data_IF_966498117335
#
_entry.id   IF_966498117335
#
_cell.length_a   1.000
_cell.length_b   1.000
_cell.length_c   1.000
_cell.angle_alpha   90.00
_cell.angle_beta   90.00
_cell.angle_gamma   90.00
#
_symmetry.space_group_name_H-M   'P 1'
#
loop_
_entity.id
_entity.type
_entity.pdbx_description
1 polymer ?
#
# COMPACT_ATOMS: atom_id res chain seq x y z
N UNK A 1 -13.16 21.78 -38.63
CA UNK A 1 -11.73 21.51 -38.89
C UNK A 1 -11.70 20.39 -37.55
N UNK A 2 -11.95 19.20 -37.61
CA UNK A 2 -10.95 18.30 -38.46
C UNK A 2 -9.80 17.63 -36.98
N UNK A 3 -10.58 16.67 -36.65
CA UNK A 3 -10.03 15.04 -36.44
C UNK A 3 -8.31 15.07 -36.51
N UNK A 4 -8.61 13.76 -35.41
CA UNK A 4 -7.48 13.04 -36.00
C UNK A 4 -7.79 12.23 -34.38
N UNK A 5 -8.36 11.19 -34.84
CA UNK A 5 -9.39 9.36 -34.14
C UNK A 5 -7.39 8.82 -33.78
N UNK A 6 -7.46 7.75 -32.79
CA UNK A 6 -7.54 6.37 -32.84
C UNK A 6 -5.77 6.35 -32.76
N UNK A 7 -5.27 5.85 -32.05
CA UNK A 7 -5.08 4.09 -31.30
C UNK A 7 -4.15 3.43 -30.67
N UNK A 8 -5.60 2.74 -29.82
CA UNK A 8 -5.07 2.01 -29.00
C UNK A 8 -4.10 0.43 -29.45
N UNK A 9 -3.43 0.22 -28.23
CA UNK A 9 -3.01 -1.19 -28.54
C UNK A 9 -1.58 -1.83 -28.68
N UNK A 10 -0.73 -1.75 -28.10
CA UNK A 10 0.20 -3.32 -27.69
C UNK A 10 1.23 -2.77 -26.25
N UNK A 11 1.22 -3.46 -25.56
CA UNK A 11 2.07 -4.03 -24.64
C UNK A 11 1.67 -4.07 -22.95
N UNK A 12 0.28 -5.14 -23.02
CA UNK A 12 0.45 -5.35 -21.41
C UNK A 12 -0.73 -7.35 -21.81
N UNK A 13 0.05 -7.64 -22.79
CA UNK A 13 -0.55 -9.51 -22.84
C UNK A 13 0.86 -10.00 -23.38
N UNK A 14 1.87 -10.03 -22.30
CA UNK A 14 2.96 -10.90 -22.44
C UNK A 14 3.25 -11.43 -21.15
N UNK A 15 2.76 -11.79 -20.29
CA UNK A 15 3.04 -12.14 -19.14
C UNK A 15 2.32 -13.31 -18.35
N UNK A 16 1.29 -14.07 -19.13
CA UNK A 16 0.08 -15.11 -18.37
C UNK A 16 -0.23 -16.16 -19.24
N UNK A 17 0.45 -17.01 -19.47
CA UNK A 17 0.01 -18.16 -20.73
C UNK A 17 -0.47 -19.19 -19.71
N UNK A 18 -1.61 -19.54 -20.18
CA UNK A 18 -2.19 -20.54 -19.65
C UNK A 18 -3.09 -20.67 -21.27
N UNK A 19 -2.77 -22.59 -21.53
CA UNK A 19 -3.24 -23.32 -22.73
C UNK A 19 -4.42 -22.75 -22.93
N UNK A 20 -5.09 -22.89 -24.12
CA UNK A 20 -6.15 -24.20 -24.76
C UNK A 20 -5.29 -24.79 -26.37
N UNK A 21 -5.66 -25.98 -26.42
CA UNK A 21 -5.40 -26.56 -27.32
C UNK A 21 -6.79 -27.23 -28.20
N UNK A 22 -7.21 -27.45 -29.31
CA UNK A 22 -6.78 -28.36 -30.45
C UNK A 22 -6.27 -27.51 -31.53
N UNK A 23 -5.51 -28.10 -32.41
CA UNK A 23 -5.15 -29.46 -33.53
C UNK A 23 -4.42 -29.62 -34.48
N UNK A 24 -3.55 -31.08 -34.97
CA UNK A 24 -2.83 -31.33 -35.30
C UNK A 24 -3.15 -31.15 -36.97
N UNK A 25 -1.51 -31.13 -37.76
CA UNK A 25 -1.15 -31.57 -38.70
C UNK A 25 0.25 -31.27 -39.39
N UNK A 26 0.27 -33.39 -39.44
CA UNK A 26 1.58 -33.32 -39.63
C UNK A 26 2.65 -32.81 -40.93
N UNK A 27 3.63 -32.87 -41.07
CA UNK A 27 4.85 -33.25 -41.54
C UNK A 27 6.61 -33.05 -40.97
N UNK A 28 7.45 -34.21 -41.23
CA UNK A 28 8.65 -34.49 -41.37
C UNK A 28 9.83 -33.37 -41.79
N UNK A 29 10.78 -33.06 -40.87
CA UNK A 29 12.20 -33.43 -41.20
C UNK A 29 13.55 -33.34 -40.01
N UNK A 30 13.62 -34.68 -39.84
CA UNK A 30 15.51 -34.83 -39.68
C UNK A 30 16.34 -33.48 -39.40
N UNK A 31 16.94 -33.47 -38.18
CA UNK A 31 18.77 -33.52 -38.00
C UNK A 31 19.33 -32.52 -37.13
N UNK A 32 20.11 -33.18 -36.51
CA UNK A 32 20.76 -32.46 -35.38
C UNK A 32 21.14 -32.49 -34.12
N UNK A 33 21.03 -33.00 -33.04
CA UNK A 33 21.64 -33.43 -31.91
C UNK A 33 22.46 -32.67 -31.42
N UNK A 34 22.51 -31.53 -30.41
CA UNK A 34 23.39 -30.50 -29.96
C UNK A 34 22.69 -31.01 -28.30
N UNK A 35 24.18 -31.33 -27.68
CA UNK A 35 23.30 -30.98 -26.33
C UNK A 35 22.97 -29.79 -25.34
N UNK A 36 21.78 -29.92 -25.30
CA UNK A 36 21.30 -28.32 -24.50
C UNK A 36 22.38 -28.12 -23.19
N UNK A 37 23.09 -26.92 -23.23
CA UNK A 37 23.67 -26.71 -21.85
C UNK A 37 22.52 -26.16 -21.07
N UNK A 38 22.83 -26.89 -20.16
CA UNK A 38 21.95 -26.66 -18.87
C UNK A 38 22.01 -25.25 -18.27
N UNK A 39 21.18 -24.24 -18.78
CA UNK A 39 21.18 -23.05 -18.19
C UNK A 39 20.57 -22.90 -16.41
N UNK A 40 22.01 -23.19 -15.38
CA UNK A 40 21.96 -22.97 -14.29
C UNK A 40 20.94 -22.01 -13.97
N UNK A 41 20.03 -22.50 -13.11
CA UNK A 41 19.11 -22.20 -12.77
C UNK A 41 19.20 -20.43 -11.89
N UNK A 42 18.80 -19.29 -12.25
CA UNK A 42 19.57 -18.16 -11.57
C UNK A 42 18.55 -18.06 -10.15
N UNK A 43 19.38 -18.33 -9.05
CA UNK A 43 18.78 -18.53 -7.87
C UNK A 43 18.27 -17.19 -7.26
N UNK A 44 17.13 -17.52 -7.33
CA UNK A 44 15.74 -16.32 -7.35
C UNK A 44 16.20 -15.77 -5.65
N UNK A 45 16.61 -14.41 -5.05
CA UNK A 45 17.42 -14.45 -3.56
C UNK A 45 15.54 -14.38 -3.15
N UNK A 46 15.73 -14.42 -1.93
CA UNK A 46 15.16 -14.48 -0.95
C UNK A 46 14.62 -12.97 -0.50
N UNK A 47 13.25 -12.77 -0.15
CA UNK A 47 13.22 -11.29 0.66
C UNK A 47 14.19 -10.66 1.44
N UNK A 48 14.40 -11.49 2.55
CA UNK A 48 15.00 -11.33 3.52
C UNK A 48 16.86 -11.13 2.78
N UNK A 49 17.49 -11.96 1.97
CA UNK A 49 18.31 -12.19 1.00
C UNK A 49 18.24 -10.67 0.29
N UNK A 50 17.30 -10.07 0.07
CA UNK A 50 17.94 -8.78 -0.81
C UNK A 50 17.82 -7.82 0.17
N UNK A 51 16.91 -7.74 1.06
CA UNK A 51 17.17 -6.81 1.88
C UNK A 51 18.24 -6.47 2.88
N UNK A 52 18.96 -8.39 2.99
CA UNK A 52 20.37 -8.31 3.45
C UNK A 52 21.77 -7.73 2.69
N UNK A 53 21.55 -8.13 1.36
CA UNK A 53 22.60 -7.76 0.47
C UNK A 53 22.60 -5.80 0.52
N UNK A 54 20.92 -5.52 0.25
CA UNK A 54 20.79 -3.73 0.30
C UNK A 54 21.10 -3.04 1.57
N UNK A 55 21.49 -3.90 2.86
CA UNK A 55 21.78 -3.60 4.05
C UNK A 55 23.39 -3.33 4.36
N UNK A 56 24.07 -4.48 3.48
CA UNK A 56 25.47 -4.23 3.43
C UNK A 56 26.05 -3.49 2.28
N UNK A 57 25.13 -3.03 1.05
CA UNK A 57 26.09 -2.71 0.37
C UNK A 57 25.88 -0.94 0.81
N UNK A 58 24.43 -0.40 1.24
CA UNK A 58 24.15 0.76 1.97
C UNK A 58 25.15 0.96 3.37
N UNK A 59 25.80 -0.32 4.27
CA UNK A 59 26.95 0.13 4.86
C UNK A 59 28.16 0.42 4.34
N UNK A 60 28.70 -0.16 3.40
CA UNK A 60 29.87 -0.06 2.24
C UNK A 60 30.16 1.53 1.96
N UNK A 61 28.85 1.52 1.35
CA UNK A 61 28.77 2.87 0.67
C UNK A 61 29.03 3.83 1.25
N UNK A 62 28.33 4.22 3.07
CA UNK A 62 28.65 4.80 4.42
C UNK A 62 30.08 5.17 4.51
N UNK A 63 30.92 4.09 4.44
CA UNK A 63 32.01 3.51 4.90
C UNK A 63 32.93 4.44 3.83
N UNK A 64 32.65 3.95 2.56
CA UNK A 64 33.12 4.57 1.86
C UNK A 64 32.92 5.99 1.36
N UNK A 65 32.02 6.51 1.55
CA UNK A 65 31.52 8.54 1.64
C UNK A 65 32.28 9.11 2.45
N UNK A 66 32.55 8.21 3.89
CA UNK A 66 33.37 9.06 4.91
C UNK A 66 34.98 8.62 4.71
N UNK A 67 35.40 7.77 3.90
CA UNK A 67 36.81 7.40 3.71
C UNK A 67 37.40 8.52 2.47
N UNK A 68 36.53 8.59 1.64
CA UNK A 68 36.52 9.38 1.09
C UNK A 68 36.43 11.29 1.22
N UNK A 69 35.71 11.41 1.78
CA UNK A 69 35.59 12.35 2.70
C UNK A 69 37.08 13.29 3.74
N UNK A 70 36.97 11.90 4.64
CA UNK A 70 38.30 12.25 5.61
C UNK A 70 39.73 12.36 4.58
N UNK A 71 39.74 11.63 3.33
CA UNK A 71 41.05 11.76 2.59
C UNK A 71 41.01 12.78 2.27
N UNK A 72 40.12 13.68 1.39
CA UNK A 72 40.16 15.11 0.82
C UNK A 72 40.15 16.52 2.12
N UNK A 73 39.51 15.78 2.97
CA UNK A 73 40.03 16.96 4.78
C UNK A 73 41.70 16.94 4.76
N UNK A 74 42.30 15.50 4.43
CA UNK A 74 43.88 15.27 4.66
C UNK A 74 44.38 15.89 3.57
N UNK A 75 44.23 15.98 2.67
CA UNK A 75 44.79 16.80 1.02
C UNK A 75 44.40 18.43 1.39
N UNK A 76 43.50 18.83 2.10
CA UNK A 76 43.15 20.22 2.20
C UNK A 76 44.11 20.66 3.90
N UNK A 77 43.93 19.77 4.38
CA UNK A 77 44.64 20.07 5.61
C UNK A 77 46.59 20.86 5.24
N UNK A 78 46.97 19.56 4.64
CA UNK A 78 48.58 19.48 3.71
C UNK A 78 48.34 20.60 3.00
N UNK A 79 47.37 20.92 2.06
CA UNK A 79 47.71 22.31 1.26
C UNK A 79 47.34 23.48 2.03
N UNK A 80 46.55 23.62 3.23
CA UNK A 80 46.51 24.84 3.84
C UNK A 80 47.29 25.57 5.36
N UNK A 81 48.47 23.93 5.66
CA UNK A 81 49.36 23.75 6.57
C UNK A 81 50.63 24.25 5.34
N UNK A 82 50.43 24.56 4.33
CA UNK A 82 52.02 24.51 3.59
C UNK A 82 51.44 26.38 3.29
N UNK A 83 50.56 27.00 2.75
CA UNK A 83 49.84 28.16 2.91
C UNK A 83 50.16 29.05 3.98
N UNK A 84 50.27 28.93 5.08
CA UNK A 84 50.63 29.00 6.29
C UNK A 84 49.02 29.14 7.28
N UNK A 85 47.48 29.03 6.91
CA UNK A 85 46.36 28.87 7.43
C UNK A 85 46.13 27.25 8.02
N UNK A 86 46.86 26.52 9.13
CA UNK A 86 46.65 25.54 9.21
C UNK A 86 45.17 25.17 10.10
N UNK A 87 45.06 26.39 10.49
CA UNK A 87 43.49 26.08 11.22
C UNK A 87 42.12 26.09 10.20
N UNK A 88 42.48 26.58 8.94
CA UNK A 88 41.21 26.68 8.16
C UNK A 88 40.65 25.46 7.53
N UNK A 89 39.64 25.36 6.77
CA UNK A 89 38.76 24.16 6.83
C UNK A 89 37.75 24.06 5.71
N UNK A 90 37.32 23.75 5.24
CA UNK A 90 36.14 24.37 4.06
C UNK A 90 34.96 23.27 4.46
N UNK A 91 35.27 21.43 4.55
CA UNK A 91 34.47 20.78 4.81
C UNK A 91 34.79 20.42 6.76
N UNK A 92 33.65 19.88 7.03
CA UNK A 92 34.04 18.69 8.34
C UNK A 92 34.78 17.34 8.20
N UNK A 93 35.57 16.72 9.05
CA UNK A 93 35.81 15.30 8.78
C UNK A 93 34.38 14.74 9.30
N UNK A 94 34.42 13.20 9.08
CA UNK A 94 33.35 12.62 9.35
C UNK A 94 33.93 11.19 10.48
N UNK A 95 33.57 11.39 11.67
CA UNK A 95 34.31 10.91 12.78
C UNK A 95 33.12 9.34 12.76
N UNK A 96 33.70 8.20 12.87
CA UNK A 96 33.46 6.66 12.93
C UNK A 96 31.83 6.90 14.11
N UNK A 97 31.72 7.61 14.67
CA UNK A 97 30.09 7.99 15.91
C UNK A 97 28.96 8.41 14.69
N UNK A 98 29.81 9.27 13.36
CA UNK A 98 28.53 10.12 12.39
C UNK A 98 28.68 8.68 11.58
N UNK A 99 29.49 7.75 11.45
CA UNK A 99 29.18 6.57 10.27
C UNK A 99 28.37 5.53 10.97
N UNK A 100 28.77 5.65 12.32
CA UNK A 100 28.07 4.78 13.30
C UNK A 100 26.26 5.17 13.56
N UNK A 101 25.88 5.96 13.63
CA UNK A 101 24.99 6.64 13.41
C UNK A 101 24.23 7.46 12.21
N UNK A 102 24.53 6.88 11.35
CA UNK A 102 24.36 6.90 9.41
C UNK A 102 23.42 5.40 9.28
N UNK A 103 24.58 4.13 9.82
CA UNK A 103 24.29 2.93 9.61
C UNK A 103 23.27 2.29 10.67
N UNK A 104 23.01 3.30 11.73
CA UNK A 104 21.93 2.85 12.54
C UNK A 104 20.91 3.53 12.10
N UNK A 105 20.47 5.08 11.13
CA UNK A 105 19.39 5.32 10.92
C UNK A 105 19.38 4.43 9.51
N UNK A 106 19.87 3.74 8.52
CA UNK A 106 19.81 2.92 7.52
C UNK A 106 19.22 1.61 7.82
N UNK A 107 19.69 1.19 9.28
CA UNK A 107 18.91 -0.20 9.64
C UNK A 107 17.48 -0.10 10.08
N UNK A 108 17.02 1.15 10.77
CA UNK A 108 15.65 1.76 10.79
C UNK A 108 15.30 2.04 10.12
N UNK A 109 15.52 2.24 9.05
CA UNK A 109 14.77 2.38 7.72
C UNK A 109 14.97 0.98 7.12
N UNK A 110 15.55 -0.01 6.87
CA UNK A 110 15.16 -0.93 6.46
C UNK A 110 14.50 -2.09 7.10
N UNK A 111 13.89 -1.65 8.71
CA UNK A 111 13.08 -2.75 9.37
C UNK A 111 12.04 -1.89 8.95
N UNK A 112 11.78 -0.66 8.54
CA UNK A 112 10.62 -0.17 8.25
C UNK A 112 9.76 -0.40 7.01
N UNK A 113 11.13 -0.26 6.38
CA UNK A 113 10.54 -0.67 5.06
C UNK A 113 10.47 -2.78 4.78
N UNK A 114 10.65 -3.51 5.72
CA UNK A 114 10.54 -4.78 5.60
C UNK A 114 9.18 -4.91 5.99
N UNK A 115 8.64 -4.30 7.35
CA UNK A 115 7.58 -4.39 7.85
C UNK A 115 6.98 -3.89 6.88
N UNK A 116 6.21 -3.09 6.63
CA UNK A 116 5.50 -2.10 5.18
C UNK A 116 5.41 -3.16 4.54
N UNK A 117 6.40 -4.06 3.99
CA UNK A 117 6.29 -4.78 2.55
C UNK A 117 5.64 -6.20 3.30
N UNK A 118 5.78 -6.59 4.29
CA UNK A 118 5.06 -7.61 4.74
C UNK A 118 3.76 -7.40 5.14
N UNK A 119 3.53 -5.90 5.77
CA UNK A 119 2.09 -5.78 5.87
C UNK A 119 1.61 -6.04 4.74
N UNK A 120 2.02 -5.53 3.45
CA UNK A 120 1.47 -5.88 2.21
C UNK A 120 1.30 -7.36 1.37
N UNK A 121 2.15 -7.73 2.03
CA UNK A 121 2.29 -9.17 1.13
C UNK A 121 1.40 -10.32 2.31
N UNK A 122 1.28 -10.10 3.07
CA UNK A 122 0.96 -11.13 4.07
C UNK A 122 -0.65 -10.37 4.16
N UNK A 123 -1.45 -9.67 3.92
CA UNK A 123 -2.58 -8.87 3.75
C UNK A 123 -3.51 -9.99 2.52
N UNK A 124 -4.72 -9.58 3.02
CA UNK A 124 -5.64 -9.85 1.50
C UNK A 124 -6.00 -9.46 0.44
N UNK A 125 -5.88 -9.04 -0.59
CA UNK A 125 -6.09 -8.29 -1.60
C UNK A 125 -6.53 -7.50 -1.60
N UNK A 126 -6.03 -6.16 -1.66
CA UNK A 126 -6.37 -4.54 -1.10
C UNK A 126 -6.32 -4.44 0.21
N UNK A 127 -6.13 -4.76 1.62
CA UNK A 127 -5.90 -5.22 2.67
C UNK A 127 -4.60 -5.14 3.36
N UNK A 128 -4.17 -4.12 4.35
CA UNK A 128 -2.85 -4.28 5.13
C UNK A 128 -2.78 -5.11 6.04
N UNK A 129 -2.00 -6.05 7.13
CA UNK A 129 -1.94 -6.23 7.82
C UNK A 129 -1.83 -5.26 8.73
N UNK A 130 -2.37 -5.61 10.29
CA UNK A 130 -1.73 -4.07 11.23
C UNK A 130 -0.26 -5.31 12.24
N UNK A 131 0.83 -4.40 11.37
CA UNK A 131 1.77 -4.91 12.53
C UNK A 131 2.16 -3.95 12.97
N UNK A 132 2.28 -4.38 14.37
CA UNK A 132 3.11 -3.49 15.59
C UNK A 132 4.29 -3.32 15.82
N UNK A 133 5.00 -2.09 15.27
CA UNK A 133 6.27 -1.92 15.32
C UNK A 133 7.18 -2.28 16.38
N UNK A 134 6.83 -1.96 17.39
CA UNK A 134 6.72 -1.96 18.82
C UNK A 134 6.79 -3.34 19.50
N UNK A 135 5.93 -3.84 19.17
CA UNK A 135 5.63 -5.34 19.51
C UNK A 135 6.69 -6.28 18.43
N UNK A 136 6.92 -6.46 17.34
CA UNK A 136 8.01 -6.89 16.75
C UNK A 136 9.71 -6.28 16.80
N UNK A 137 9.49 -5.44 17.00
CA UNK A 137 10.99 -4.81 17.50
C UNK A 137 11.10 -5.50 19.53
N UNK A 138 10.35 -5.53 19.86
CA UNK A 138 10.46 -6.27 21.21
C UNK A 138 10.95 -7.78 21.41
N UNK A 139 9.63 -8.34 20.29
CA UNK A 139 10.27 -9.69 20.27
C UNK A 139 11.40 -9.85 19.18
N UNK A 140 11.87 -9.48 18.61
CA UNK A 140 13.27 -9.61 17.16
C UNK A 140 14.20 -9.52 18.94
N UNK A 141 14.43 -8.36 19.37
CA UNK A 141 15.56 -8.10 20.52
C UNK A 141 15.59 -8.81 21.71
N UNK A 142 14.31 -9.36 21.82
CA UNK A 142 14.14 -10.44 22.99
C UNK A 142 15.45 -11.72 23.05
N UNK A 143 15.50 -12.10 21.96
CA UNK A 143 16.98 -12.80 21.44
C UNK A 143 18.31 -12.25 21.80
N UNK A 144 18.86 -12.70 22.84
CA UNK A 144 20.15 -11.96 23.40
C UNK A 144 21.68 -12.24 22.15
N UNK A 145 21.21 -12.61 21.48
CA UNK A 145 22.01 -13.26 20.06
C UNK A 145 21.94 -11.92 18.55
N UNK A 146 21.30 -11.21 19.39
CA UNK A 146 20.86 -9.76 18.49
C UNK A 146 21.02 -8.68 18.80
N UNK A 147 21.63 -8.25 18.09
CA UNK A 147 22.16 -6.77 18.29
C UNK A 147 21.12 -5.45 17.73
N UNK A 148 20.28 -5.00 18.84
CA UNK A 148 19.59 -3.38 18.06
C UNK A 148 20.64 -2.57 17.07
N UNK A 149 22.25 -2.72 16.62
CA UNK A 149 22.65 -1.63 16.24
C UNK A 149 23.43 -2.64 14.91
N UNK A 150 22.59 -3.48 14.95
CA UNK A 150 22.94 -4.38 13.55
C UNK A 150 21.29 -4.89 12.94
N UNK A 151 21.25 -4.95 11.31
CA UNK A 151 20.05 -5.29 10.63
C UNK A 151 20.17 -6.43 10.53
N UNK A 152 18.66 -7.66 10.84
CA UNK A 152 19.00 -8.88 10.74
C UNK A 152 17.90 -9.63 9.94
N UNK A 153 17.74 -9.34 8.31
CA UNK A 153 16.85 -9.41 7.53
C UNK A 153 15.92 -10.60 7.74
N UNK A 154 17.10 -11.80 8.02
CA UNK A 154 16.25 -13.04 7.98
C UNK A 154 15.75 -13.16 9.44
N UNK A 155 16.08 -12.91 10.10
CA UNK A 155 15.56 -12.82 11.62
C UNK A 155 14.40 -12.28 11.64
N UNK A 156 14.16 -11.06 10.95
CA UNK A 156 12.68 -10.58 10.98
C UNK A 156 12.05 -10.75 10.34
N UNK A 157 12.29 -11.44 9.18
CA UNK A 157 11.16 -12.06 8.19
C UNK A 157 10.77 -13.39 8.49
N UNK A 158 11.49 -14.08 8.80
CA UNK A 158 11.28 -15.22 9.18
C UNK A 158 10.28 -14.58 10.94
N UNK A 159 10.32 -14.49 12.23
CA UNK A 159 9.57 -13.65 12.26
C UNK A 159 8.12 -13.03 11.99
N UNK A 160 8.38 -12.58 10.75
CA UNK A 160 7.34 -11.51 10.21
C UNK A 160 6.05 -12.66 9.84
N UNK A 161 6.90 -14.01 9.02
CA UNK A 161 6.34 -14.98 8.87
C UNK A 161 5.35 -15.52 9.37
N UNK A 162 6.14 -15.97 10.81
CA UNK A 162 5.77 -16.84 11.86
C UNK A 162 4.47 -16.16 12.18
N UNK A 163 4.24 -15.33 12.28
CA UNK A 163 3.67 -14.06 13.20
C UNK A 163 2.01 -13.85 11.81
N UNK A 164 2.49 -13.32 11.10
CA UNK A 164 1.65 -13.02 10.24
C UNK A 164 1.48 -13.58 8.64
N UNK A 165 2.12 -14.53 8.68
CA UNK A 165 2.42 -15.11 7.24
C UNK A 165 1.12 -16.25 7.21
N UNK A 166 0.97 -16.30 5.57
CA UNK A 166 -0.12 -17.51 5.18
C UNK A 166 -1.57 -16.66 5.80
N UNK A 167 -3.12 -17.69 6.47
CA UNK A 167 -4.14 -17.01 6.46
C UNK A 167 -4.54 -16.53 8.01
N UNK A 168 -2.99 -16.36 8.75
CA UNK A 168 -3.40 -15.60 10.13
C UNK A 168 -3.39 -13.93 9.34
N UNK A 169 -2.48 -14.02 8.55
CA UNK A 169 -2.23 -12.28 8.56
C UNK A 169 -3.64 -12.03 7.59
N UNK A 170 -3.90 -12.74 6.54
CA UNK A 170 -5.09 -12.50 5.73
C UNK A 170 -6.41 -12.32 6.91
N UNK A 171 -6.82 -12.96 7.80
CA UNK A 171 -7.72 -13.08 8.88
C UNK A 171 -7.27 -11.83 9.41
N UNK A 172 -6.11 -11.18 10.06
CA UNK A 172 -6.07 -10.08 10.54
C UNK A 172 -6.21 -9.02 10.00
N UNK A 173 -6.14 -9.06 8.30
CA UNK A 173 -6.14 -7.61 7.32
C UNK A 173 -7.63 -8.02 7.64
N UNK A 174 -8.35 -8.57 7.12
CA UNK A 174 -9.50 -8.24 7.53
C UNK A 174 -10.47 -8.08 8.66
N UNK A 175 -10.07 -8.44 10.19
CA UNK A 175 -10.29 -7.99 11.05
C UNK A 175 -10.34 -6.19 11.09
N UNK A 176 -9.27 -6.12 10.66
CA UNK A 176 -8.64 -4.61 10.72
C UNK A 176 -9.73 -3.75 9.64
N UNK A 177 -9.70 -4.57 8.53
CA UNK A 177 -10.71 -4.07 7.27
C UNK A 177 -12.35 -3.88 8.02
N UNK A 178 -12.68 -5.02 8.55
CA UNK A 178 -14.34 -4.63 8.75
C UNK A 178 -14.45 -3.63 10.08
N UNK A 179 -13.17 -3.54 11.47
CA UNK A 179 -13.10 -2.56 12.12
C UNK A 179 -13.43 -0.86 11.57
N UNK A 180 -12.29 -0.66 10.38
CA UNK A 180 -12.20 0.65 9.86
C UNK A 180 -13.39 0.87 9.27
N UNK A 181 -14.20 -0.54 8.07
CA UNK A 181 -15.43 0.23 7.83
C UNK A 181 -16.48 -0.10 8.72
N UNK A 182 -16.69 -0.22 9.84
CA UNK A 182 -17.31 -0.31 10.39
C UNK A 182 -17.52 0.70 11.76
N UNK A 183 -16.60 1.76 11.71
CA UNK A 183 -15.74 3.11 12.29
C UNK A 183 -16.80 4.22 10.88
N UNK A 184 -16.18 3.40 9.75
CA UNK A 184 -15.92 5.16 8.95
C UNK A 184 -17.54 4.92 8.17
N UNK A 185 -18.40 4.38 8.25
CA UNK A 185 -19.86 3.87 8.28
C UNK A 185 -20.31 4.33 9.41
N UNK A 186 -19.92 4.10 10.42
CA UNK A 186 -20.74 5.19 11.81
C UNK A 186 -21.79 4.02 12.27
N UNK A 187 -21.83 2.74 12.20
CA UNK A 187 -22.72 1.50 12.66
C UNK A 187 -22.53 1.25 14.07
N UNK A 188 -21.77 1.34 14.63
CA UNK A 188 -22.29 1.57 16.13
C UNK A 188 -23.36 3.28 16.73
N UNK A 189 -23.76 3.88 15.73
CA UNK A 189 -24.71 4.79 16.06
C UNK A 189 -26.06 3.85 15.83
N UNK A 190 -27.10 3.46 16.65
CA UNK A 190 -28.12 2.60 15.91
C UNK A 190 -29.06 3.10 15.34
N UNK A 191 -29.18 4.65 15.38
CA UNK A 191 -29.91 5.62 14.39
C UNK A 191 -29.55 5.49 12.88
N UNK A 192 -28.59 4.65 12.57
CA UNK A 192 -27.93 5.25 11.36
C UNK A 192 -28.29 4.20 10.44
N UNK A 193 -28.97 2.81 10.91
CA UNK A 193 -29.61 2.05 9.29
C UNK A 193 -30.64 2.09 9.18
N UNK A 194 -31.00 2.38 8.13
CA UNK A 194 -32.86 2.47 7.53
C UNK A 194 -32.80 1.55 6.58
N UNK A 195 -34.00 0.84 6.29
CA UNK A 195 -34.48 -0.15 5.85
C UNK A 195 -35.68 0.72 4.77
N UNK A 196 -35.22 1.02 3.23
CA UNK A 196 -36.36 1.97 2.37
C UNK A 196 -36.06 1.28 1.43
N UNK A 197 -37.64 0.43 0.44
CA UNK A 197 -37.61 0.72 -0.88
C UNK A 197 -36.72 -0.89 -1.24
N UNK A 198 -36.45 -1.62 -0.57
CA UNK A 198 -35.83 -2.56 -0.68
C UNK A 198 -33.93 -2.25 -0.65
N UNK A 199 -33.53 -1.12 -0.05
CA UNK A 199 -32.70 -1.02 0.55
C UNK A 199 -32.13 -0.58 1.88
N UNK A 200 -30.74 -1.04 2.17
CA UNK A 200 -30.44 -0.96 3.48
C UNK A 200 -29.60 0.78 3.19
N UNK A 201 -29.86 1.54 3.63
CA UNK A 201 -29.72 2.93 3.68
C UNK A 201 -28.75 3.46 4.82
N UNK A 202 -27.50 3.77 4.50
CA UNK A 202 -26.23 4.53 5.49
C UNK A 202 -26.06 6.07 5.35
N UNK A 203 -26.58 6.62 6.56
CA UNK A 203 -25.97 7.89 5.86
C UNK A 203 -24.20 8.62 6.44
N UNK A 204 -23.89 8.90 6.08
CA UNK A 204 -21.90 9.53 5.63
C UNK A 204 -22.41 11.01 6.40
N UNK A 205 -21.76 11.33 7.35
CA UNK A 205 -21.68 12.95 7.35
C UNK A 205 -20.70 13.69 6.45
N UNK A 206 -21.35 14.62 5.88
CA UNK A 206 -20.55 15.60 5.19
C UNK A 206 -20.32 17.30 5.43
N UNK A 207 -18.92 17.61 5.94
CA UNK A 207 -19.46 18.89 5.85
C UNK A 207 -18.64 19.52 4.78
N UNK A 208 -19.27 20.85 4.24
CA UNK A 208 -18.86 21.55 2.95
C UNK A 208 -18.22 23.16 3.78
N UNK A 209 -17.23 23.49 3.22
CA UNK A 209 -16.12 24.73 4.18
C UNK A 209 -17.21 26.28 4.11
N UNK A 210 -17.25 26.58 5.26
CA UNK A 210 -18.08 27.83 5.59
C UNK A 210 -17.69 29.06 5.28
N UNK A 211 -16.44 28.84 4.22
CA UNK A 211 -16.29 29.90 3.58
C UNK A 211 -16.18 29.96 2.18
N UNK A 212 -16.44 29.07 1.81
CA UNK A 212 -16.77 28.50 0.08
C UNK A 212 -18.75 28.76 -0.18
N UNK A 213 -19.29 28.41 1.25
CA UNK A 213 -20.69 28.51 0.97
C UNK A 213 -21.08 30.38 0.68
N UNK A 214 -20.01 30.94 1.37
CA UNK A 214 -20.39 32.50 1.02
C UNK A 214 -20.36 32.90 0.05
N UNK A 215 -19.25 32.42 -1.13
CA UNK A 215 -19.72 32.48 -2.32
C UNK A 215 -20.30 31.39 -3.31
N UNK A 216 -21.38 31.04 -2.74
CA UNK A 216 -22.16 30.34 -3.71
C UNK A 216 -21.62 28.69 -3.96
N UNK A 217 -20.47 28.32 -3.71
CA UNK A 217 -19.95 27.18 -3.75
C UNK A 217 -20.27 25.86 -1.97
N UNK A 218 -20.38 24.92 -3.04
CA UNK A 218 -20.48 23.70 -1.76
C UNK A 218 -19.51 22.73 -2.13
N UNK A 219 -18.08 23.33 -1.77
CA UNK A 219 -16.64 22.32 -1.86
C UNK A 219 -16.90 21.36 -0.30
N UNK A 220 -16.79 20.48 -0.37
CA UNK A 220 -16.52 19.60 0.37
C UNK A 220 -15.33 20.14 1.44
N UNK A 221 -15.40 19.89 2.95
CA UNK A 221 -14.13 20.00 3.89
C UNK A 221 -13.15 19.18 3.42
N UNK A 222 -11.90 19.57 3.51
CA UNK A 222 -11.08 18.77 3.02
C UNK A 222 -11.08 17.07 3.54
N UNK A 223 -10.95 17.38 5.02
CA UNK A 223 -11.48 16.57 6.03
C UNK A 223 -12.56 15.50 5.89
N UNK A 224 -13.44 16.12 5.70
CA UNK A 224 -14.64 15.23 5.07
C UNK A 224 -14.22 14.71 3.69
N UNK A 225 -13.72 15.29 2.69
CA UNK A 225 -13.70 14.53 1.60
C UNK A 225 -12.57 13.03 1.63
N UNK A 226 -11.36 13.53 2.59
CA UNK A 226 -10.46 12.28 2.89
C UNK A 226 -11.45 11.34 3.68
N UNK A 227 -12.18 11.21 4.45
CA UNK A 227 -12.60 10.42 5.23
C UNK A 227 -14.19 10.01 4.38
N UNK A 228 -14.41 10.37 3.88
CA UNK A 228 -15.69 9.81 2.85
C UNK A 228 -15.12 8.93 1.53
N UNK A 229 -14.06 9.22 0.94
CA UNK A 229 -12.99 8.43 0.08
C UNK A 229 -11.98 7.64 0.72
N UNK A 230 -11.87 7.27 2.36
CA UNK A 230 -11.40 6.65 3.15
C UNK A 230 -12.88 5.46 3.25
N UNK A 231 -14.09 5.82 3.34
CA UNK A 231 -15.24 5.00 3.56
C UNK A 231 -15.26 4.19 2.07
N UNK A 232 -15.20 5.10 1.36
CA UNK A 232 -15.42 4.48 -0.22
C UNK A 232 -14.81 2.96 -0.43
N UNK A 233 -12.96 4.02 -0.51
CA UNK A 233 -12.22 2.91 -0.87
C UNK A 233 -12.36 1.72 0.45
N UNK A 234 -12.59 1.50 1.76
CA UNK A 234 -13.39 0.43 2.23
C UNK A 234 -14.07 -0.62 1.52
N UNK A 235 -15.44 0.27 1.07
CA UNK A 235 -16.45 -0.44 0.73
C UNK A 235 -15.76 -1.49 -0.69
N UNK A 236 -15.51 -0.60 -1.15
CA UNK A 236 -14.86 -1.49 -2.95
C UNK A 236 -14.03 -2.53 -2.48
N UNK A 237 -13.34 -2.67 -0.64
CA UNK A 237 -12.30 -4.15 -0.31
C UNK A 237 -13.26 -5.02 -0.16
N UNK A 238 -14.34 -4.52 0.87
CA UNK A 238 -15.28 -5.14 1.16
C UNK A 238 -15.87 -6.09 0.07
N UNK A 239 -16.32 -5.19 -1.01
CA UNK A 239 -16.96 -5.99 -2.11
C UNK A 239 -16.01 -6.65 -3.09
N UNK A 240 -14.87 -6.77 -3.13
CA UNK A 240 -13.96 -7.66 -3.43
C UNK A 240 -13.52 -8.47 -2.79
N UNK A 241 -13.87 -8.99 -1.24
CA UNK A 241 -13.82 -9.64 -0.53
C UNK A 241 -15.24 -10.33 -1.00
N UNK A 242 -16.04 -10.41 -1.44
CA UNK A 242 -17.47 -10.34 -1.79
C UNK A 242 -17.66 -11.11 -3.10
N UNK A 243 -16.46 -11.22 -3.82
CA UNK A 243 -16.46 -11.47 -5.73
C UNK A 243 -17.29 -10.26 -6.37
N UNK A 244 -17.69 -8.85 -5.80
CA UNK A 244 -18.61 -8.32 -6.34
C UNK A 244 -17.31 -7.20 -7.17
N UNK A 245 -16.54 -7.46 -8.17
CA UNK A 245 -15.20 -7.08 -8.69
C UNK A 245 -15.50 -5.45 -9.36
N UNK A 246 -16.51 -5.63 -10.13
CA UNK A 246 -16.98 -4.85 -11.04
C UNK A 246 -17.66 -3.51 -10.11
N UNK A 247 -18.27 -3.68 -9.07
CA UNK A 247 -18.94 -3.06 -8.04
C UNK A 247 -17.86 -2.23 -7.37
N UNK A 248 -16.47 -2.78 -7.00
CA UNK A 248 -15.74 -2.56 -6.46
C UNK A 248 -15.12 -1.62 -7.42
N UNK A 249 -14.33 -1.74 -8.72
CA UNK A 249 -13.82 -0.82 -9.43
C UNK A 249 -14.76 0.55 -9.81
N UNK A 250 -16.41 0.48 -10.17
CA UNK A 250 -17.09 1.57 -9.88
C UNK A 250 -17.20 2.60 -8.37
N UNK A 251 -16.72 1.43 -7.25
CA UNK A 251 -16.94 2.17 -6.00
C UNK A 251 -15.79 3.20 -6.36
N UNK A 252 -14.60 2.77 -6.69
CA UNK A 252 -13.33 3.36 -6.39
C UNK A 252 -13.25 4.37 -7.75
N UNK A 253 -13.64 3.94 -8.92
CA UNK A 253 -13.76 5.20 -9.85
C UNK A 253 -14.47 6.21 -8.96
N UNK A 254 -16.07 6.35 -8.31
CA UNK A 254 -16.60 7.23 -7.66
C UNK A 254 -15.77 8.04 -6.35
N UNK A 255 -15.01 7.29 -5.70
CA UNK A 255 -13.90 7.42 -4.70
C UNK A 255 -12.72 8.50 -5.23
N UNK A 256 -12.80 8.34 -6.45
CA UNK A 256 -11.33 8.82 -7.65
C UNK A 256 -11.68 10.10 -7.72
N UNK A 257 -13.25 10.02 -8.41
CA UNK A 257 -13.81 11.37 -8.95
C UNK A 257 -14.16 12.36 -7.58
N UNK A 258 -14.71 11.67 -6.41
CA UNK A 258 -14.94 12.82 -5.11
C UNK A 258 -13.36 13.39 -4.96
N UNK A 259 -12.15 12.62 -4.84
CA UNK A 259 -10.85 13.23 -4.55
C UNK A 259 -10.41 14.36 -5.54
N UNK A 260 -11.74 14.66 -6.24
CA UNK A 260 -10.89 15.71 -7.33
C UNK A 260 -12.63 16.55 -7.66
N UNK A 261 -13.16 16.30 -6.60
CA UNK A 261 -14.58 17.47 -7.39
C UNK A 261 -14.49 18.51 -6.12
N UNK A 262 -14.36 19.64 -6.96
CA UNK A 262 -14.28 21.00 -6.62
C UNK A 262 -16.01 21.72 -6.11
N UNK A 263 -17.32 21.38 -6.60
CA UNK A 263 -17.73 21.34 -5.85
C UNK A 263 -19.24 20.44 -5.47
N UNK A 264 -19.79 20.35 -4.27
CA UNK A 264 -21.13 19.35 -3.99
C UNK A 264 -22.21 19.56 -4.60
N UNK A 265 -22.90 18.71 -5.69
CA UNK A 265 -24.10 19.26 -5.87
C UNK A 265 -25.40 18.45 -4.92
N UNK A 266 -26.26 19.15 -4.31
CA UNK A 266 -27.40 18.30 -3.71
C UNK A 266 -28.07 17.61 -3.95
N UNK A 267 -28.80 16.49 -3.72
CA UNK A 267 -29.66 15.64 -4.16
C UNK A 267 -29.23 15.27 -5.93
N UNK A 268 -27.57 15.03 -6.02
CA UNK A 268 -27.40 14.44 -7.42
C UNK A 268 -27.44 12.47 -6.85
N UNK A 269 -27.34 11.98 -7.93
CA UNK A 269 -27.88 10.28 -7.65
C UNK A 269 -26.37 9.61 -8.61
N UNK A 270 -25.32 8.48 -7.84
CA UNK A 270 -24.46 8.22 -8.53
C UNK A 270 -25.00 6.55 -8.30
N UNK A 271 -25.49 5.93 -9.56
CA UNK A 271 -25.79 4.26 -9.41
C UNK A 271 -24.28 3.69 -9.70
N UNK A 272 -23.88 2.64 -8.87
CA UNK A 272 -22.30 1.93 -8.70
C UNK A 272 -23.14 0.62 -9.11
N UNK A 273 -22.35 -0.03 -9.75
CA UNK A 273 -22.32 -1.47 -10.32
C UNK A 273 -23.79 -1.38 -11.72
N UNK A 274 -23.55 -2.48 -12.36
CA UNK A 274 -24.40 -2.12 -13.49
C UNK A 274 -25.97 -2.64 -12.70
N UNK A 275 -26.22 -3.20 -11.85
CA UNK A 275 -27.67 -3.47 -11.57
C UNK A 275 -28.09 -1.89 -10.16
N UNK A 276 -27.37 -0.86 -10.25
CA UNK A 276 -27.77 -0.03 -9.59
C UNK A 276 -27.21 -0.27 -7.98
N UNK A 277 -26.20 -1.49 -7.97
CA UNK A 277 -26.16 -2.21 -6.40
C UNK A 277 -25.98 -1.19 -5.38
N UNK A 278 -25.05 -0.54 -4.82
CA UNK A 278 -25.23 0.98 -4.74
C UNK A 278 -25.56 1.80 -5.44
N UNK A 279 -26.31 2.76 -4.48
CA UNK A 279 -26.63 4.33 -5.06
C UNK A 279 -26.43 5.04 -4.11
N UNK A 280 -25.39 6.32 -4.07
CA UNK A 280 -24.82 7.30 -3.29
C UNK A 280 -25.86 8.44 -4.36
N UNK A 281 -26.65 8.81 -3.14
CA UNK A 281 -27.02 10.76 -3.02
C UNK A 281 -26.53 11.31 -2.37
N UNK A 282 -25.62 12.51 -2.93
CA UNK A 282 -25.42 13.32 -2.18
C UNK A 282 -26.34 14.53 -1.34
N UNK A 283 -26.30 15.34 -0.22
CA UNK A 283 -26.92 16.22 0.37
C UNK A 283 -25.60 17.07 0.31
N UNK A 284 -26.15 18.71 1.23
CA UNK A 284 -24.93 19.40 1.50
C UNK A 284 -24.28 19.14 2.86
N UNK A 285 -25.15 18.28 3.51
CA UNK A 285 -24.40 18.30 4.82
C UNK A 285 -24.16 16.09 5.30
N UNK A 286 -24.38 15.32 4.16
CA UNK A 286 -23.93 14.12 4.45
C UNK A 286 -24.33 13.00 2.53
N UNK A 287 -23.70 12.07 3.13
CA UNK A 287 -23.81 11.06 1.84
C UNK A 287 -24.88 10.12 2.15
N UNK A 288 -25.66 9.94 1.15
CA UNK A 288 -26.68 8.51 1.81
C UNK A 288 -26.48 7.69 0.89
N UNK A 289 -25.55 6.39 1.05
CA UNK A 289 -25.25 5.22 0.80
C UNK A 289 -26.63 4.36 0.91
N UNK A 290 -27.20 3.82 -0.29
CA UNK A 290 -28.45 2.73 -0.73
C UNK A 290 -27.11 1.49 -1.14
N UNK A 291 -27.66 0.38 -0.40
CA UNK A 291 -26.97 -0.83 -0.80
C UNK A 291 -28.11 -1.46 -0.71
N UNK A 292 -28.51 -2.30 -2.21
CA UNK A 292 -29.82 -3.30 -2.38
C UNK A 292 -29.26 -4.44 -1.27
N UNK A 293 -30.52 -5.58 -1.18
CA UNK A 293 -30.23 -6.42 -0.16
C UNK A 293 -29.23 -7.22 -0.65
N UNK A 294 -29.16 -7.85 -2.10
CA UNK A 294 -27.81 -8.68 -1.56
C UNK A 294 -26.31 -7.84 -1.27
N UNK A 295 -26.11 -7.10 -2.04
CA UNK A 295 -24.57 -6.04 -1.41
C UNK A 295 -24.85 -5.81 0.34
N UNK A 296 -25.95 -5.67 0.91
CA UNK A 296 -26.07 -5.20 2.29
C UNK A 296 -26.08 -6.75 3.29
N UNK A 297 -26.75 -7.95 2.21
CA UNK A 297 -26.37 -9.26 3.19
C UNK A 297 -24.80 -9.57 3.43
N UNK A 298 -24.37 -9.18 2.18
CA UNK A 298 -22.66 -9.81 1.77
C UNK A 298 -21.85 -8.98 3.24
N UNK A 299 -22.30 -7.24 2.94
CA UNK A 299 -21.89 -6.34 4.29
C UNK A 299 -21.98 -7.15 5.73
N UNK A 300 -22.71 -7.61 6.01
CA UNK A 300 -23.19 -8.25 7.04
C UNK A 300 -22.66 -9.65 7.25
N UNK A 301 -22.31 -10.59 6.75
CA UNK A 301 -21.58 -11.39 6.20
C UNK A 301 -20.50 -11.61 6.47
N UNK A 302 -19.41 -9.93 6.33
CA UNK A 302 -18.29 -9.96 6.36
C UNK A 302 -18.45 -9.46 7.71
N UNK A 303 -19.16 -8.32 8.20
CA UNK A 303 -19.02 -8.23 9.62
C UNK A 303 -19.16 -8.67 10.96
N UNK A 304 -20.12 -9.92 10.38
CA UNK A 304 -20.42 -10.81 11.38
C UNK A 304 -18.94 -12.42 11.56
N UNK A 305 -18.60 -11.96 10.48
CA UNK A 305 -17.25 -13.19 10.28
C UNK A 305 -15.90 -12.44 10.78
N UNK A 306 -15.35 -10.88 10.80
CA UNK A 306 -14.41 -10.39 10.85
C UNK A 306 -14.25 -9.14 12.20
N UNK A 307 -15.82 -8.43 11.88
CA UNK A 307 -15.80 -7.50 13.53
C UNK A 307 -15.10 -7.93 14.47
N UNK A 308 -14.50 -7.62 15.27
CA UNK A 308 -14.29 -7.56 16.49
C UNK A 308 -14.43 -6.12 17.26
N UNK A 309 -15.01 -6.28 18.38
CA UNK A 309 -15.66 -5.09 18.95
C UNK A 309 -14.73 -5.20 20.20
N UNK A 310 -13.68 -4.28 20.60
CA UNK A 310 -12.67 -4.25 21.65
C UNK A 310 -13.93 -3.64 22.94
#
# INVERSE_FOLDING_TARGET
MQTIHSHLDASFAALFGVQETPTAVDAYLVHDDKPIETVSPSVELTVAQRFESLWQKGCLAIDEAAAARNQFRSEEAALFKELGHPRYSVLGTVSPCECESDKDSLAKGMFDALIWLASKQFGSDGSEVPIDRHDIHEKLYADEHLSHKTFHADALWELLERTYGGDNGKRLALEKLATEFYRAFGLSRQDKVEVKGGYTIINLHAYCDSFDKKYGRNRLSYSSQESLVSAFRLMAQVMNWASLDDLAEAIVGFAKDLSYRDDLVSRARFNLGDKSEVIVITYLNRFEVRMNQQVAEQVQIFLGNYLKLE
#
